data_IF_087869172434
#
_entry.id   IF_087869172434
#
_cell.length_a   1.000
_cell.length_b   1.000
_cell.length_c   1.000
_cell.angle_alpha   90.00
_cell.angle_beta   90.00
_cell.angle_gamma   90.00
#
_symmetry.space_group_name_H-M   'P 1'
#
loop_
_entity.id
_entity.type
_entity.pdbx_description
1 polymer ?
#
# COMPACT_ATOMS: atom_id res chain seq x y z
N UNK A 1 12.84 -21.35 -26.26
CA UNK A 1 14.03 -21.84 -25.53
C UNK A 1 14.20 -20.45 -24.67
N UNK A 2 14.42 -20.65 -22.79
CA UNK A 2 14.65 -19.95 -21.83
C UNK A 2 16.39 -19.24 -22.64
N UNK A 3 16.78 -18.54 -22.82
CA UNK A 3 17.69 -17.79 -23.45
C UNK A 3 18.62 -17.47 -21.56
N UNK A 4 19.76 -18.25 -21.58
CA UNK A 4 20.66 -17.32 -20.25
C UNK A 4 21.19 -16.44 -20.11
N UNK A 5 21.29 -15.31 -21.15
CA UNK A 5 21.68 -14.27 -21.18
C UNK A 5 19.72 -12.92 -20.91
N UNK A 6 18.69 -13.64 -20.55
CA UNK A 6 17.83 -12.83 -20.54
C UNK A 6 17.02 -13.80 -18.96
N UNK A 7 17.86 -14.33 -18.29
CA UNK A 7 17.03 -15.14 -16.90
C UNK A 7 16.91 -14.03 -16.11
N UNK A 8 17.66 -12.81 -15.69
CA UNK A 8 17.46 -12.28 -15.04
C UNK A 8 16.36 -11.27 -15.42
N UNK A 9 15.80 -10.48 -16.26
CA UNK A 9 14.79 -10.24 -17.00
C UNK A 9 14.03 -10.83 -16.31
N UNK A 10 13.50 -12.37 -16.97
CA UNK A 10 12.45 -13.34 -15.96
C UNK A 10 12.41 -13.20 -14.86
N UNK A 11 13.54 -13.31 -13.99
CA UNK A 11 12.91 -13.49 -12.40
C UNK A 11 12.62 -11.65 -11.97
N UNK A 12 13.23 -10.71 -12.09
CA UNK A 12 13.03 -9.86 -12.48
C UNK A 12 11.39 -9.30 -12.65
N UNK A 13 10.59 -9.34 -13.19
CA UNK A 13 9.80 -9.38 -13.51
C UNK A 13 8.44 -10.17 -13.21
N UNK A 14 8.80 -11.55 -13.01
CA UNK A 14 8.02 -12.39 -12.02
C UNK A 14 7.62 -12.29 -10.72
N UNK A 15 9.13 -11.12 -10.22
CA UNK A 15 8.97 -10.53 -8.82
C UNK A 15 8.12 -9.62 -8.87
N UNK A 16 7.91 -9.06 -9.78
CA UNK A 16 7.41 -7.79 -10.42
C UNK A 16 5.93 -7.73 -9.75
N UNK A 17 5.59 -8.77 -11.14
CA UNK A 17 3.94 -8.89 -11.24
C UNK A 17 3.62 -9.90 -9.53
N UNK A 18 4.59 -10.83 -9.03
CA UNK A 18 3.67 -10.81 -7.85
C UNK A 18 4.23 -9.90 -6.56
N UNK A 19 4.74 -9.22 -6.71
CA UNK A 19 4.80 -8.17 -5.30
C UNK A 19 3.68 -6.87 -5.58
N UNK A 20 4.13 -6.15 -7.01
CA UNK A 20 3.27 -5.06 -7.42
C UNK A 20 1.62 -5.47 -7.55
N UNK A 21 1.34 -6.71 -8.06
CA UNK A 21 -0.07 -6.77 -8.36
C UNK A 21 -0.63 -7.64 -7.33
N UNK A 22 -0.24 -9.18 -6.79
CA UNK A 22 -0.69 -9.37 -5.85
C UNK A 22 -0.57 -9.15 -4.15
N UNK A 23 0.87 -9.57 -3.91
CA UNK A 23 1.40 -8.76 -2.32
C UNK A 23 1.22 -7.64 -2.14
N UNK A 24 1.31 -6.31 -2.34
CA UNK A 24 0.72 -5.28 -1.80
C UNK A 24 -0.80 -4.89 -2.00
N UNK A 25 -1.34 -5.20 -3.42
CA UNK A 25 -2.94 -5.60 -3.17
C UNK A 25 -3.34 -6.11 -1.49
N UNK A 26 -3.07 -7.07 -1.35
CA UNK A 26 -3.20 -7.92 -0.68
C UNK A 26 -3.31 -7.33 1.08
N UNK A 27 -2.25 -6.90 1.26
CA UNK A 27 -1.81 -6.19 1.94
C UNK A 27 -2.51 -4.53 2.43
N UNK A 28 -2.61 -3.97 1.42
CA UNK A 28 -3.79 -2.98 1.49
C UNK A 28 -5.11 -3.00 2.05
N UNK A 29 -5.65 -4.57 1.23
CA UNK A 29 -7.14 -4.90 1.20
C UNK A 29 -6.92 -5.83 3.16
N UNK A 30 -6.16 -6.29 3.76
CA UNK A 30 -5.95 -6.61 4.69
C UNK A 30 -5.85 -5.31 5.63
N UNK A 31 -4.91 -4.65 5.85
CA UNK A 31 -5.43 -3.20 6.42
C UNK A 31 -6.62 -2.93 6.44
N UNK A 32 -7.01 -2.49 4.95
CA UNK A 32 -8.40 -2.09 5.24
C UNK A 32 -9.83 -2.78 5.83
N UNK A 33 -9.74 -4.08 5.99
CA UNK A 33 -10.66 -4.95 6.73
C UNK A 33 -10.36 -4.60 8.49
N UNK A 34 -9.07 -4.39 8.72
CA UNK A 34 -8.51 -4.47 10.19
C UNK A 34 -8.85 -2.81 10.40
N UNK A 35 -8.85 -1.75 9.97
CA UNK A 35 -9.54 -0.33 10.13
C UNK A 35 -11.06 -0.83 10.26
N UNK A 36 -11.49 -1.66 9.96
CA UNK A 36 -13.15 -1.90 9.82
C UNK A 36 -13.52 -2.67 11.05
N UNK A 37 -12.69 -3.15 11.22
CA UNK A 37 -12.44 -3.68 12.88
C UNK A 37 -12.76 -3.31 13.68
N UNK A 38 -11.32 -2.26 14.10
CA UNK A 38 -10.33 -1.62 15.29
C UNK A 38 -11.57 -0.34 15.40
N UNK A 39 -12.21 -0.08 14.25
CA UNK A 39 -12.75 1.06 14.32
C UNK A 39 -14.05 1.18 13.79
N UNK A 40 -15.38 0.35 14.63
CA UNK A 40 -16.44 0.06 14.08
C UNK A 40 -17.39 0.84 13.86
N UNK A 41 -18.19 1.17 12.76
CA UNK A 41 -18.91 2.29 12.54
C UNK A 41 -20.13 3.08 13.26
N UNK A 42 -20.44 2.19 14.30
CA UNK A 42 -21.98 2.26 15.46
C UNK A 42 -20.51 3.27 16.59
N UNK A 43 -19.05 2.62 16.76
CA UNK A 43 -18.60 3.73 17.81
C UNK A 43 -17.94 4.93 16.96
N UNK A 44 -17.53 5.17 15.81
CA UNK A 44 -16.88 5.87 14.98
C UNK A 44 -17.82 6.24 14.26
N UNK A 45 -18.51 7.03 13.57
CA UNK A 45 -19.50 7.70 13.08
C UNK A 45 -18.60 8.61 12.26
N UNK A 46 -18.50 9.67 12.91
CA UNK A 46 -17.77 10.54 12.33
C UNK A 46 -16.29 9.49 11.08
N UNK A 47 -15.66 8.61 10.97
CA UNK A 47 -15.06 8.45 10.75
C UNK A 47 -15.51 7.04 9.37
N UNK A 48 -17.29 7.48 8.91
CA UNK A 48 -17.48 6.69 7.97
C UNK A 48 -18.65 7.75 7.11
N UNK A 49 -18.87 8.27 6.11
CA UNK A 49 -19.85 9.08 5.26
C UNK A 49 -20.20 8.02 4.07
N UNK A 50 -21.44 7.76 4.63
CA UNK A 50 -22.34 7.30 3.50
C UNK A 50 -22.39 5.56 4.09
N UNK A 51 -22.91 4.44 3.39
CA UNK A 51 -23.40 3.27 3.61
C UNK A 51 -21.85 2.60 3.63
N UNK A 52 -21.89 1.10 4.75
CA UNK A 52 -20.53 0.59 4.61
C UNK A 52 -20.22 -0.35 3.74
N UNK A 53 -21.61 -0.74 2.72
CA UNK A 53 -22.07 -1.44 1.46
C UNK A 53 -20.55 -0.94 0.46
N UNK A 54 -20.87 0.77 0.50
CA UNK A 54 -19.87 1.77 -0.60
C UNK A 54 -18.43 0.72 -0.37
N UNK A 55 -18.15 0.83 0.98
CA UNK A 55 -16.63 0.40 1.56
C UNK A 55 -16.46 -0.97 1.10
N UNK A 56 -17.81 -1.74 1.32
CA UNK A 56 -17.25 -3.27 0.88
C UNK A 56 -17.21 -3.40 -0.86
N UNK A 57 -17.62 -2.27 -1.51
CA UNK A 57 -17.85 -2.32 -3.00
C UNK A 57 -16.50 -1.74 -3.93
N UNK A 58 -15.73 -1.10 -2.56
CA UNK A 58 -14.57 -0.07 -3.15
C UNK A 58 -13.71 -1.45 -3.03
N UNK A 59 -12.94 -2.22 -1.91
CA UNK A 59 -12.37 -3.15 -1.82
C UNK A 59 -12.88 -3.94 -2.93
N UNK A 60 -14.02 -4.67 -2.68
CA UNK A 60 -14.11 -5.30 -4.23
C UNK A 60 -13.55 -4.97 -5.48
N UNK A 61 -14.21 -4.05 -6.01
CA UNK A 61 -13.77 -3.28 -7.08
C UNK A 61 -12.31 -3.15 -7.57
N UNK A 62 -11.41 -2.41 -6.27
CA UNK A 62 -9.69 -2.81 -6.19
C UNK A 62 -8.95 -4.25 -6.37
N UNK A 63 -9.69 -5.05 -5.64
CA UNK A 63 -8.96 -6.56 -5.89
C UNK A 63 -9.47 -6.89 -7.24
N UNK A 64 -10.38 -6.89 -8.10
CA UNK A 64 -10.91 -6.55 -9.19
C UNK A 64 -9.70 -6.88 -10.27
N UNK A 65 -9.77 -4.92 -9.87
CA UNK A 65 -8.88 -4.29 -11.26
C UNK A 65 -7.04 -5.08 -10.31
N UNK A 66 -6.99 -5.08 -9.74
CA UNK A 66 -5.68 -6.03 -9.09
C UNK A 66 -5.61 -7.11 -10.21
N UNK A 67 -6.49 -8.31 -9.75
CA UNK A 67 -6.84 -9.31 -10.47
C UNK A 67 -6.24 -9.87 -12.28
N UNK A 68 -6.82 -8.11 -12.47
CA UNK A 68 -7.28 -7.85 -13.84
C UNK A 68 -5.50 -8.06 -14.20
N UNK A 69 -4.71 -7.13 -13.50
CA UNK A 69 -3.32 -6.46 -13.58
C UNK A 69 -2.51 -7.71 -13.44
N UNK A 70 -2.64 -8.58 -12.26
CA UNK A 70 -1.88 -9.84 -12.32
C UNK A 70 -2.09 -11.07 -13.29
N UNK A 71 -3.31 -11.10 -13.90
CA UNK A 71 -4.01 -11.96 -14.81
C UNK A 71 -2.92 -11.15 -16.36
N UNK A 72 -2.77 -10.09 -16.66
CA UNK A 72 -2.24 -9.34 -17.70
C UNK A 72 -0.87 -9.55 -17.61
N UNK A 73 0.01 -9.33 -16.63
CA UNK A 73 1.43 -9.65 -16.26
C UNK A 73 1.74 -10.90 -16.52
N UNK A 74 0.65 -12.19 -16.15
CA UNK A 74 1.40 -13.22 -16.18
C UNK A 74 0.78 -13.72 -18.07
N UNK A 75 0.03 -13.38 -18.61
CA UNK A 75 -0.22 -13.57 -19.56
C UNK A 75 0.97 -12.59 -21.28
N UNK A 76 1.81 -11.57 -20.12
CA UNK A 76 2.49 -10.94 -21.05
C UNK A 76 3.90 -11.48 -20.97
N UNK A 77 4.18 -12.49 -19.47
CA UNK A 77 4.98 -13.34 -19.27
C UNK A 77 5.22 -14.28 -20.68
N UNK A 78 3.88 -15.30 -20.72
CA UNK A 78 3.40 -15.85 -21.54
C UNK A 78 3.91 -16.18 -22.91
N UNK A 79 3.55 -14.86 -23.26
CA UNK A 79 3.83 -14.09 -24.48
C UNK A 79 5.54 -13.52 -24.68
N UNK A 80 5.48 -13.34 -23.87
CA UNK A 80 7.14 -13.12 -24.11
C UNK A 80 7.76 -14.55 -24.27
N UNK A 81 7.82 -15.71 -23.24
CA UNK A 81 8.37 -16.97 -23.62
C UNK A 81 8.01 -17.62 -24.78
N UNK A 82 6.42 -17.54 -25.65
CA UNK A 82 6.28 -17.88 -26.52
C UNK A 82 6.61 -17.63 -28.01
N UNK A 83 6.71 -16.36 -27.47
CA UNK A 83 6.94 -15.54 -28.98
C UNK A 83 8.86 -14.76 -28.90
N UNK A 84 9.48 -14.79 -29.95
CA UNK A 84 10.51 -14.59 -29.84
C UNK A 84 10.88 -13.23 -30.19
N UNK A 85 10.60 -11.94 -28.92
CA UNK A 85 10.59 -10.83 -28.41
C UNK A 85 11.63 -9.84 -28.51
N UNK A 86 12.74 -10.91 -28.95
CA UNK A 86 14.28 -10.10 -28.96
C UNK A 86 14.59 -9.40 -29.75
N UNK A 87 15.72 -8.04 -29.17
CA UNK A 87 16.19 -7.24 -30.02
C UNK A 87 17.34 -7.20 -29.55
N UNK A 88 18.05 -7.37 -31.07
CA UNK A 88 19.62 -7.59 -30.47
C UNK A 88 20.12 -8.56 -29.11
N UNK A 89 19.89 -9.49 -28.96
CA UNK A 89 19.11 -10.75 -28.60
C UNK A 89 18.97 -10.56 -26.63
N UNK A 90 18.26 -9.20 -26.67
CA UNK A 90 17.81 -9.07 -25.24
C UNK A 90 16.49 -8.27 -25.38
N UNK A 91 16.10 -8.61 -24.21
CA UNK A 91 14.54 -8.68 -23.97
C UNK A 91 14.49 -6.67 -23.71
N UNK A 92 13.34 -5.95 -24.15
CA UNK A 92 13.53 -4.64 -24.17
C UNK A 92 12.94 -4.50 -22.65
N UNK A 93 14.09 -3.18 -22.13
CA UNK A 93 13.16 -2.80 -20.69
C UNK A 93 12.40 -2.19 -20.43
N UNK A 94 11.59 -1.86 -21.83
CA UNK A 94 10.60 -1.31 -21.72
C UNK A 94 9.35 -2.17 -21.74
N UNK A 95 9.01 -3.07 -21.33
CA UNK A 95 8.19 -3.96 -21.12
C UNK A 95 8.09 -4.20 -19.58
N UNK A 96 9.08 -4.06 -18.77
CA UNK A 96 8.71 -4.19 -17.49
C UNK A 96 8.12 -2.85 -16.98
N UNK A 97 8.62 -1.50 -18.15
CA UNK A 97 8.09 -0.59 -17.32
C UNK A 97 6.62 0.08 -18.09
N UNK A 98 6.31 -0.35 -19.03
CA UNK A 98 4.56 -0.45 -19.60
C UNK A 98 3.72 -0.95 -18.11
N UNK A 99 4.31 -1.87 -18.66
CA UNK A 99 3.48 -3.06 -17.13
C UNK A 99 3.51 -2.47 -15.71
N UNK A 100 4.30 -1.74 -15.46
CA UNK A 100 4.24 -1.00 -13.97
C UNK A 100 3.47 0.20 -14.66
N UNK A 101 3.60 0.92 -15.56
CA UNK A 101 2.52 1.81 -15.45
C UNK A 101 0.55 1.56 -15.54
N UNK A 102 0.52 0.53 -15.81
CA UNK A 102 -0.22 -0.34 -16.27
C UNK A 102 -0.55 -0.58 -14.41
N UNK A 103 0.18 -1.61 -13.56
CA UNK A 103 0.16 -1.69 -12.12
C UNK A 103 0.17 -0.59 -11.44
N UNK A 104 -0.10 0.72 -11.64
CA UNK A 104 -0.08 1.84 -10.73
C UNK A 104 -1.79 2.25 -10.69
N UNK A 105 -2.34 1.78 -12.07
CA UNK A 105 -3.79 2.07 -12.30
C UNK A 105 -4.70 1.98 -11.05
N UNK A 106 -4.72 0.66 -10.14
CA UNK A 106 -5.86 0.18 -9.66
C UNK A 106 -5.45 1.24 -7.98
N UNK A 107 -3.82 1.43 -7.92
CA UNK A 107 -3.65 2.56 -6.59
C UNK A 107 -4.08 3.80 -6.89
N UNK A 108 -3.93 4.24 -7.88
CA UNK A 108 -4.23 5.93 -8.53
C UNK A 108 -6.19 5.82 -8.57
N UNK A 109 -6.24 4.92 -8.95
CA UNK A 109 -7.78 4.56 -8.89
C UNK A 109 -8.66 5.13 -7.33
N UNK A 110 -7.77 3.89 -6.52
CA UNK A 110 -7.92 4.01 -4.98
C UNK A 110 -7.60 5.52 -4.50
N UNK A 111 -7.06 6.01 -4.49
CA UNK A 111 -6.85 6.93 -4.29
C UNK A 111 -7.40 8.78 -4.26
N UNK A 112 -7.76 8.48 -5.87
CA UNK A 112 -9.07 9.79 -6.15
C UNK A 112 -10.46 9.42 -5.48
N UNK A 113 -10.65 8.03 -4.90
CA UNK A 113 -12.16 7.45 -4.36
C UNK A 113 -11.57 8.39 -2.71
N UNK A 114 -10.59 7.76 -2.31
CA UNK A 114 -10.12 8.42 -1.06
C UNK A 114 -10.13 10.20 -0.67
N UNK A 115 -9.95 10.77 -2.17
CA UNK A 115 -9.82 12.20 -1.95
C UNK A 115 -11.14 12.50 -2.23
N UNK A 116 -11.85 12.28 -2.92
CA UNK A 116 -13.64 12.52 -2.64
C UNK A 116 -13.62 12.08 -1.42
N UNK A 117 -13.61 11.32 -0.81
CA UNK A 117 -14.07 10.58 0.55
C UNK A 117 -13.75 11.58 2.02
N UNK A 118 -12.40 11.85 1.58
CA UNK A 118 -12.50 13.28 2.55
C UNK A 118 -13.27 13.93 2.47
N UNK A 119 -12.68 14.75 1.03
CA UNK A 119 -13.69 16.20 0.79
C UNK A 119 -15.17 15.81 1.48
N UNK A 120 -15.77 14.37 0.90
CA UNK A 120 -17.17 14.67 1.79
C UNK A 120 -17.32 14.91 3.63
N UNK A 121 -16.12 13.63 4.36
CA UNK A 121 -15.97 13.69 5.62
C UNK A 121 -15.89 15.13 5.82
N UNK A 122 -15.11 15.76 5.42
CA UNK A 122 -15.14 17.59 5.58
C UNK A 122 -16.18 18.50 5.65
N UNK A 123 -17.01 17.91 4.24
CA UNK A 123 -18.37 18.61 4.12
C UNK A 123 -19.33 18.20 5.42
N UNK A 124 -19.39 17.05 5.84
CA UNK A 124 -20.51 16.39 6.80
C UNK A 124 -19.55 16.96 8.26
N UNK A 125 -18.72 17.63 8.79
CA UNK A 125 -17.87 17.77 9.63
C UNK A 125 -18.78 19.52 10.29
N UNK A 126 -19.76 19.23 10.58
CA UNK A 126 -20.71 20.67 11.27
C UNK A 126 -19.59 20.86 12.41
N UNK A 127 -18.36 20.54 12.95
CA UNK A 127 -18.06 21.16 14.42
C UNK A 127 -17.45 22.65 13.87
N UNK A 128 -17.72 23.34 14.44
CA UNK A 128 -16.90 24.75 14.36
C UNK A 128 -16.19 24.93 15.28
N UNK A 129 -15.82 24.41 16.40
CA UNK A 129 -15.02 24.61 17.31
C UNK A 129 -14.31 23.48 17.38
N UNK A 130 -12.70 23.34 17.13
CA UNK A 130 -11.93 22.06 17.38
C UNK A 130 -11.55 22.07 18.85
N UNK A 131 -12.85 20.89 19.47
CA UNK A 131 -11.97 20.74 20.85
C UNK A 131 -11.11 19.68 21.09
N UNK A 132 -10.14 20.01 21.15
CA UNK A 132 -8.68 19.20 21.44
C UNK A 132 -8.94 18.74 23.20
N UNK A 133 -9.05 17.31 22.92
CA UNK A 133 -8.80 16.78 24.62
C UNK A 133 -7.27 17.14 25.06
N UNK A 134 -7.23 17.81 25.60
CA UNK A 134 -5.80 18.00 26.22
C UNK A 134 -5.45 17.15 27.60
N UNK A 135 -5.24 16.23 26.68
CA UNK A 135 -4.18 14.80 28.05
C UNK A 135 -2.80 15.39 28.32
N UNK A 136 -2.67 16.18 29.43
CA UNK A 136 -1.12 15.93 30.50
C UNK A 136 -0.58 15.44 29.74
N UNK A 137 0.14 15.97 28.82
CA UNK A 137 1.69 15.13 27.91
C UNK A 137 3.21 14.23 28.89
N UNK A 138 3.02 13.23 29.58
CA UNK A 138 3.69 13.02 30.33
C UNK A 138 5.10 12.61 29.53
N UNK A 139 6.52 12.67 30.52
CA UNK A 139 8.04 12.52 29.58
C UNK A 139 7.55 11.04 28.90
N UNK A 140 7.04 10.10 29.84
CA UNK A 140 7.19 8.99 29.23
C UNK A 140 5.73 8.63 28.25
N UNK A 141 5.15 9.23 28.11
CA UNK A 141 4.13 9.18 27.10
C UNK A 141 4.83 8.83 25.64
N UNK A 142 5.66 9.70 25.65
CA UNK A 142 6.76 9.68 24.17
C UNK A 142 8.06 8.87 24.30
N UNK A 143 8.65 8.51 25.77
CA UNK A 143 9.85 7.78 25.90
C UNK A 143 10.05 6.81 27.13
N UNK A 144 10.01 5.47 26.06
CA UNK A 144 10.00 4.70 27.04
C UNK A 144 10.91 4.68 28.38
N UNK A 145 10.82 4.50 29.49
CA UNK A 145 11.32 4.78 30.81
C UNK A 145 12.35 3.93 30.36
N UNK A 146 12.58 2.43 29.99
CA UNK A 146 13.64 1.71 29.95
C UNK A 146 14.87 2.56 29.34
N UNK A 147 14.45 2.66 27.85
CA UNK A 147 15.37 3.58 26.69
C UNK A 147 15.55 4.55 27.49
N UNK A 148 14.94 5.87 28.39
CA UNK A 148 15.70 7.06 28.93
C UNK A 148 16.87 6.21 30.24
N UNK A 149 16.88 5.09 30.60
CA UNK A 149 17.64 4.76 32.13
C UNK A 149 18.86 4.47 30.44
N UNK A 150 18.58 2.98 29.71
CA UNK A 150 20.16 3.03 28.71
C UNK A 150 20.66 4.24 28.43
N UNK A 151 20.52 5.49 27.88
CA UNK A 151 20.65 6.78 27.13
C UNK A 151 21.25 7.36 28.64
N UNK A 152 21.03 7.27 29.71
CA UNK A 152 21.61 7.90 31.01
C UNK A 152 22.81 7.29 30.89
N UNK A 153 22.73 5.29 31.14
CA UNK A 153 23.84 4.69 31.77
C UNK A 153 24.88 5.08 30.30
N UNK A 154 24.60 5.48 28.69
CA UNK A 154 25.62 5.43 28.09
C UNK A 154 26.25 7.04 28.03
N UNK A 155 25.52 7.85 28.59
CA UNK A 155 26.12 9.47 28.67
C UNK A 155 27.32 9.19 30.19
N UNK A 156 26.60 8.55 31.23
CA UNK A 156 27.60 8.28 32.23
C UNK A 156 29.17 7.56 31.90
N UNK A 157 28.72 6.11 30.88
CA UNK A 157 30.26 5.56 30.56
C UNK A 157 31.02 6.56 29.79
N UNK A 158 30.13 7.47 28.77
CA UNK A 158 30.73 8.51 28.10
C UNK A 158 31.61 9.51 28.47
N UNK A 159 31.19 10.34 29.56
CA UNK A 159 31.87 11.20 30.46
C UNK A 159 32.16 10.80 31.85
N UNK A 160 31.93 9.39 32.45
CA UNK A 160 33.20 9.01 33.34
C UNK A 160 34.26 8.10 33.06
N UNK A 161 34.68 7.63 32.25
CA UNK A 161 35.83 7.37 31.90
C UNK A 161 36.86 8.32 30.94
#
# INVERSE_FOLDING_TARGET
MIDPTNLIFYFIFIIQILLASWYIPNKILLRMKTILKTYPPAQYPKLYTGSIENHQKTQQTYLFLNRIVHTVGFSMLAAIVMWDYKTEDQISAMIPWVYFMLQLIPMMWLELKEHKYFKTMRKNNRTTKKVAAFTPRKLFDFLSPKLLAIAIMFMLCAFGL
#
